data_IF_224939997930
#
_entry.id   IF_224939997930
#
_cell.length_a   1.000
_cell.length_b   1.000
_cell.length_c   1.000
_cell.angle_alpha   90.00
_cell.angle_beta   90.00
_cell.angle_gamma   90.00
#
_symmetry.space_group_name_H-M   'P 1'
#
loop_
_entity.id
_entity.type
_entity.pdbx_description
1 polymer ?
#
# COMPACT_ATOMS: atom_id res chain seq x y z
N UNK A 1 -40.85 -34.00 48.55
CA UNK A 1 -40.40 -32.93 49.33
C UNK A 1 -40.61 -31.70 49.16
N UNK A 2 -41.00 -30.34 49.07
CA UNK A 2 -41.22 -29.34 48.63
C UNK A 2 -40.21 -28.61 49.00
N UNK A 3 -40.17 -27.59 47.93
CA UNK A 3 -39.49 -26.07 48.24
C UNK A 3 -38.23 -25.57 49.23
N UNK A 4 -38.02 -24.39 48.61
CA UNK A 4 -37.09 -23.27 48.72
C UNK A 4 -35.00 -23.43 48.49
N UNK A 5 -35.08 -22.27 48.32
CA UNK A 5 -34.89 -20.94 48.01
C UNK A 5 -33.47 -20.50 47.07
N UNK A 6 -34.10 -19.41 46.16
CA UNK A 6 -33.52 -18.55 45.45
C UNK A 6 -32.57 -17.66 46.42
N UNK A 7 -31.32 -18.12 46.17
CA UNK A 7 -30.24 -16.76 46.51
C UNK A 7 -29.34 -16.18 45.60
N UNK A 8 -29.73 -14.93 44.59
CA UNK A 8 -30.12 -14.17 44.11
C UNK A 8 -28.72 -13.25 44.25
N UNK A 9 -27.82 -13.94 44.47
CA UNK A 9 -26.77 -13.01 44.90
C UNK A 9 -25.99 -11.96 43.91
N UNK A 10 -25.84 -10.53 44.37
CA UNK A 10 -24.96 -9.34 43.55
C UNK A 10 -25.23 -9.43 42.09
N UNK A 11 -25.79 -8.29 41.59
CA UNK A 11 -25.57 -7.22 40.99
C UNK A 11 -24.40 -7.19 40.88
N UNK A 12 -22.98 -7.82 40.63
CA UNK A 12 -21.72 -7.43 40.54
C UNK A 12 -21.89 -6.63 38.63
N UNK A 13 -21.92 -5.17 39.12
CA UNK A 13 -22.19 -4.02 38.11
C UNK A 13 -20.61 -4.94 36.87
N UNK A 14 -21.45 -5.31 36.16
CA UNK A 14 -20.50 -5.08 34.54
C UNK A 14 -20.65 -3.65 34.46
N UNK A 15 -19.24 -3.20 34.54
CA UNK A 15 -18.52 -2.47 34.22
C UNK A 15 -18.91 -1.91 32.65
N UNK A 16 -19.77 -1.11 32.48
CA UNK A 16 -19.85 -0.49 31.28
C UNK A 16 -18.32 0.20 30.92
N UNK A 17 -17.09 -0.63 30.76
CA UNK A 17 -16.30 -0.35 30.17
C UNK A 17 -16.18 0.70 28.84
N UNK A 18 -16.89 1.62 28.67
CA UNK A 18 -17.28 2.22 27.66
C UNK A 18 -16.27 2.28 26.39
N UNK A 19 -16.71 1.27 25.76
CA UNK A 19 -16.16 0.64 24.82
C UNK A 19 -15.58 1.60 23.77
N UNK A 20 -13.94 1.21 23.50
CA UNK A 20 -13.37 2.45 22.90
C UNK A 20 -13.57 2.88 21.78
N UNK A 21 -14.13 4.30 21.79
CA UNK A 21 -15.09 4.74 20.60
C UNK A 21 -14.49 4.17 19.13
N UNK A 22 -15.66 4.37 18.16
CA UNK A 22 -14.99 3.68 16.52
C UNK A 22 -14.08 4.45 16.43
N UNK A 23 -13.52 5.35 16.55
CA UNK A 23 -12.35 6.21 15.78
C UNK A 23 -10.80 5.69 16.50
N UNK A 24 -11.55 5.23 18.18
CA UNK A 24 -10.38 4.63 18.87
C UNK A 24 -9.91 3.44 18.33
N UNK A 25 -10.69 2.32 17.71
CA UNK A 25 -10.72 1.20 17.87
C UNK A 25 -10.10 0.97 16.27
N UNK A 26 -10.47 1.96 15.20
CA UNK A 26 -9.77 1.77 14.20
C UNK A 26 -8.42 2.72 14.15
N UNK A 27 -8.11 3.56 15.13
CA UNK A 27 -6.56 3.73 15.34
C UNK A 27 -5.81 2.93 15.75
N UNK A 28 -6.02 2.47 17.15
CA UNK A 28 -4.94 1.12 17.47
C UNK A 28 -4.79 -0.10 16.16
N UNK A 29 -6.50 -0.26 15.58
CA UNK A 29 -6.24 -0.98 14.24
C UNK A 29 -5.00 -0.89 13.39
N UNK A 30 -5.46 0.80 12.92
CA UNK A 30 -4.64 1.26 11.85
C UNK A 30 -2.83 1.05 12.48
N UNK A 31 -2.90 1.66 13.55
CA UNK A 31 -1.50 1.35 14.33
C UNK A 31 -1.05 -0.09 14.84
N UNK A 32 -1.50 -1.18 14.75
CA UNK A 32 -1.07 -2.39 14.75
C UNK A 32 -0.64 -2.81 13.19
N UNK A 33 -1.73 -2.21 12.58
CA UNK A 33 -1.54 -2.67 11.17
C UNK A 33 0.05 -2.05 10.17
N UNK A 34 -0.37 -0.87 10.49
CA UNK A 34 1.05 -0.37 9.95
C UNK A 34 2.24 0.23 11.05
N UNK A 35 2.05 -0.29 11.88
CA UNK A 35 3.37 -0.44 12.95
C UNK A 35 4.54 -1.52 12.60
N UNK A 36 4.34 -2.62 11.70
CA UNK A 36 4.79 -3.61 11.53
C UNK A 36 4.82 -3.94 9.84
N UNK A 37 5.21 -2.74 9.36
CA UNK A 37 5.26 -2.66 7.67
C UNK A 37 6.06 -3.84 6.94
N UNK A 38 5.19 -4.69 6.04
CA UNK A 38 5.04 -5.36 5.21
C UNK A 38 5.94 -5.17 4.27
N UNK A 39 6.84 -5.98 3.88
CA UNK A 39 7.70 -5.70 2.46
C UNK A 39 7.10 -5.07 1.24
N UNK A 40 5.94 -5.27 0.98
CA UNK A 40 4.95 -4.81 0.28
C UNK A 40 4.60 -3.27 0.41
N UNK A 41 4.44 -2.98 1.74
CA UNK A 41 4.13 -1.44 2.19
C UNK A 41 4.92 -0.47 1.60
N UNK A 42 6.56 -0.97 1.95
CA UNK A 42 7.54 0.11 1.52
C UNK A 42 7.77 0.63 0.18
N UNK A 43 7.24 -1.11 -0.73
CA UNK A 43 7.84 -1.13 -2.21
C UNK A 43 6.30 0.18 -2.76
N UNK A 44 5.60 0.00 -1.82
CA UNK A 44 4.10 0.73 -2.41
C UNK A 44 4.60 2.57 -1.76
N UNK A 45 5.24 2.49 -0.80
CA UNK A 45 5.68 4.21 -0.51
C UNK A 45 6.60 4.18 -1.21
N UNK A 46 8.04 4.09 -1.66
CA UNK A 46 8.51 4.01 -2.81
C UNK A 46 8.11 4.30 -4.38
N UNK A 47 7.44 3.58 -4.56
CA UNK A 47 6.74 4.18 -5.88
C UNK A 47 5.83 5.01 -5.51
N UNK A 48 5.35 5.59 -4.50
CA UNK A 48 4.55 7.05 -4.31
C UNK A 48 5.24 7.95 -4.27
N UNK A 49 6.84 7.69 -3.37
CA UNK A 49 7.57 8.90 -3.23
C UNK A 49 8.54 9.63 -5.07
N UNK A 50 8.46 7.63 -5.51
CA UNK A 50 8.81 8.70 -6.96
C UNK A 50 7.53 8.87 -7.90
N UNK A 51 6.48 9.20 -7.64
CA UNK A 51 5.34 9.74 -8.54
C UNK A 51 5.58 11.04 -8.07
N UNK A 52 5.80 11.11 -6.68
CA UNK A 52 5.16 12.75 -6.16
C UNK A 52 6.83 13.19 -6.44
N UNK A 53 7.85 12.45 -7.07
CA UNK A 53 9.19 13.23 -7.71
C UNK A 53 9.15 13.62 -8.72
N UNK A 54 8.73 12.48 -9.44
CA UNK A 54 8.26 12.41 -11.07
C UNK A 54 7.11 13.73 -11.54
N UNK A 55 6.18 13.93 -10.22
CA UNK A 55 5.29 15.32 -10.51
C UNK A 55 6.12 16.32 -10.51
N UNK A 56 6.56 16.64 -9.25
CA UNK A 56 7.33 17.42 -8.87
C UNK A 56 8.54 18.23 -10.09
N UNK A 57 9.35 17.08 -10.94
CA UNK A 57 10.23 17.30 -11.64
C UNK A 57 9.17 17.73 -13.05
N UNK A 58 8.04 17.64 -13.30
CA UNK A 58 7.34 17.55 -14.20
C UNK A 58 6.87 19.29 -14.08
N UNK A 59 7.25 19.84 -13.03
CA UNK A 59 6.86 21.76 -12.96
C UNK A 59 8.15 22.15 -13.79
N UNK A 60 9.10 21.70 -13.23
CA UNK A 60 10.06 22.35 -13.71
C UNK A 60 10.83 21.81 -15.58
N UNK A 61 10.28 20.64 -15.36
CA UNK A 61 10.63 20.49 -16.93
C UNK A 61 9.90 19.10 -17.00
N UNK A 62 9.17 18.81 -18.09
CA UNK A 62 8.13 17.91 -18.67
C UNK A 62 8.85 16.59 -19.00
N UNK A 63 10.03 16.53 -19.58
CA UNK A 63 10.96 15.64 -19.73
C UNK A 63 11.41 15.16 -18.85
N UNK A 64 11.90 15.58 -18.10
CA UNK A 64 12.28 15.54 -16.52
C UNK A 64 11.46 14.52 -16.06
N UNK A 65 10.17 15.04 -15.53
CA UNK A 65 9.44 14.69 -14.93
C UNK A 65 8.94 13.15 -15.56
N UNK A 66 8.70 13.63 -17.20
CA UNK A 66 8.34 11.99 -17.71
C UNK A 66 9.04 10.70 -17.54
N UNK A 67 10.47 11.25 -17.90
CA UNK A 67 11.50 10.37 -17.24
C UNK A 67 11.42 9.51 -15.96
N UNK A 68 11.40 10.01 -14.95
CA UNK A 68 11.22 10.07 -13.75
C UNK A 68 10.26 8.91 -13.70
N UNK A 69 9.19 9.67 -14.04
CA UNK A 69 7.86 8.88 -13.78
C UNK A 69 8.00 7.05 -14.68
N UNK A 70 8.52 7.48 -15.96
CA UNK A 70 8.62 6.09 -16.63
C UNK A 70 10.35 5.21 -16.04
N UNK A 71 11.07 5.73 -15.19
CA UNK A 71 12.64 4.68 -14.64
C UNK A 71 11.10 4.18 -13.52
N UNK A 72 10.47 4.94 -12.63
CA UNK A 72 9.52 4.18 -11.53
C UNK A 72 8.61 3.43 -11.67
N UNK A 73 8.02 3.27 -12.96
CA UNK A 73 7.33 1.90 -13.59
C UNK A 73 8.14 1.21 -14.11
N UNK A 74 9.64 1.34 -14.54
CA UNK A 74 10.46 0.20 -15.02
C UNK A 74 11.20 -0.11 -13.74
N UNK A 75 11.29 0.51 -13.02
CA UNK A 75 12.08 -0.08 -11.33
C UNK A 75 10.47 -0.73 -10.61
N UNK A 76 9.46 -0.90 -10.82
CA UNK A 76 8.54 -1.96 -10.43
C UNK A 76 8.39 -3.14 -10.94
N UNK A 77 8.27 -2.99 -12.43
CA UNK A 77 8.51 -3.87 -13.26
C UNK A 77 9.58 -4.74 -13.12
N UNK A 78 10.88 -4.60 -13.22
CA UNK A 78 12.06 -5.53 -12.90
C UNK A 78 11.81 -5.87 -11.11
N UNK A 79 11.16 -4.70 -10.40
CA UNK A 79 11.27 -5.42 -8.63
C UNK A 79 9.98 -6.66 -8.87
N UNK A 80 9.35 -7.02 -10.10
CA UNK A 80 8.33 -8.24 -9.99
C UNK A 80 8.94 -9.02 -10.71
N UNK A 81 10.30 -9.30 -11.64
CA UNK A 81 10.99 -10.05 -11.95
C UNK A 81 12.17 -10.93 -11.26
N UNK A 82 12.47 -9.66 -10.31
CA UNK A 82 13.81 -10.80 -9.38
C UNK A 82 12.79 -11.84 -8.46
N UNK A 83 13.46 -12.96 -8.26
CA UNK A 83 12.94 -14.38 -7.59
C UNK A 83 13.10 -14.24 -6.41
N UNK A 84 13.46 -13.39 -5.86
CA UNK A 84 13.42 -13.68 -4.28
C UNK A 84 12.23 -13.92 -3.48
N UNK A 85 12.18 -14.42 -2.26
CA UNK A 85 11.03 -14.57 -1.39
C UNK A 85 9.62 -13.46 -1.23
N UNK A 86 10.34 -12.60 -2.12
CA UNK A 86 8.86 -11.80 -2.68
C UNK A 86 7.66 -12.09 -3.93
N UNK A 87 8.25 -13.21 -4.75
CA UNK A 87 6.54 -13.98 -5.31
C UNK A 87 5.67 -14.43 -4.43
N UNK A 88 5.97 -14.65 -3.24
CA UNK A 88 4.86 -14.99 -1.93
C UNK A 88 3.74 -13.93 -1.63
N UNK A 89 4.36 -12.33 -1.86
CA UNK A 89 3.62 -11.25 -1.96
C UNK A 89 2.65 -11.03 -3.12
N UNK A 90 2.68 -11.26 -4.30
CA UNK A 90 2.33 -11.29 -5.06
C UNK A 90 0.97 -12.54 -5.62
N UNK A 91 -0.01 -12.11 -4.75
CA UNK A 91 -1.24 -13.13 -5.06
C UNK A 91 -1.89 -13.09 -6.34
N UNK A 92 -1.70 -14.30 -6.87
CA UNK A 92 -2.71 -14.93 -8.03
C UNK A 92 -3.07 -13.67 -9.58
N UNK A 93 -1.47 -13.18 -10.06
CA UNK A 93 -1.34 -13.24 -10.94
C UNK A 93 -0.16 -12.90 -11.60
N UNK A 94 -0.26 -13.25 -12.68
CA UNK A 94 1.25 -13.66 -13.68
C UNK A 94 1.98 -12.69 -13.55
N UNK A 95 3.15 -12.68 -12.89
CA UNK A 95 3.69 -11.40 -12.69
C UNK A 95 5.01 -11.17 -13.75
N UNK A 96 5.23 -12.16 -14.23
CA UNK A 96 5.71 -12.37 -15.90
C UNK A 96 4.97 -11.28 -16.63
N UNK A 97 3.59 -11.02 -16.63
CA UNK A 97 2.71 -10.15 -17.54
C UNK A 97 2.50 -8.82 -16.89
N UNK A 98 2.10 -8.85 -15.66
CA UNK A 98 2.50 -7.26 -15.57
C UNK A 98 3.79 -7.30 -15.36
N UNK A 99 5.10 -7.30 -15.42
CA UNK A 99 6.10 -6.54 -15.57
C UNK A 99 6.41 -6.80 -17.24
N UNK A 100 5.95 -7.68 -18.12
CA UNK A 100 5.68 -7.22 -19.46
C UNK A 100 5.13 -5.82 -19.76
N UNK A 101 3.94 -5.57 -19.01
CA UNK A 101 3.25 -5.01 -19.47
C UNK A 101 3.62 -3.43 -18.79
N UNK A 102 4.02 -3.55 -17.41
CA UNK A 102 4.87 -2.52 -16.69
C UNK A 102 5.85 -1.79 -17.31
N UNK A 103 7.02 -2.73 -17.66
CA UNK A 103 7.94 -2.55 -18.89
C UNK A 103 7.97 -1.38 -20.49
N UNK A 104 6.78 -1.96 -20.88
CA UNK A 104 6.18 -1.96 -22.31
C UNK A 104 5.68 -0.47 -21.82
N UNK A 105 5.08 -0.44 -20.72
CA UNK A 105 4.62 1.40 -20.43
C UNK A 105 5.48 2.17 -20.45
N UNK A 106 6.35 1.75 -19.19
CA UNK A 106 7.30 2.91 -19.13
C UNK A 106 7.91 2.95 -20.47
N UNK A 107 8.33 2.08 -21.47
CA UNK A 107 8.96 2.60 -22.48
C UNK A 107 8.24 3.02 -23.78
N UNK A 108 6.72 2.95 -23.17
CA UNK A 108 6.02 3.83 -24.33
C UNK A 108 6.31 5.16 -23.75
N UNK A 109 6.02 5.44 -22.46
CA UNK A 109 6.14 6.72 -22.21
C UNK A 109 7.43 8.02 -22.39
N UNK A 110 8.97 6.74 -22.11
CA UNK A 110 9.80 7.66 -22.22
C UNK A 110 9.95 8.13 -23.69
N UNK A 111 9.09 7.31 -25.01
CA UNK A 111 9.05 7.45 -26.06
C UNK A 111 8.46 9.19 -26.64
N UNK A 112 7.08 8.93 -25.67
CA UNK A 112 6.39 10.55 -25.61
C UNK A 112 6.79 10.94 -25.20
N UNK A 113 7.90 11.09 -23.66
CA UNK A 113 8.51 11.96 -23.52
C UNK A 113 9.30 12.93 -24.11
N UNK A 114 9.92 11.88 -24.86
CA UNK A 114 10.77 12.42 -26.10
C UNK A 114 10.54 12.87 -26.88
N UNK A 115 9.53 12.83 -27.45
CA UNK A 115 7.98 13.46 -28.78
C UNK A 115 8.06 14.57 -28.33
N UNK A 116 7.83 14.96 -26.82
CA UNK A 116 7.59 15.87 -26.29
C UNK A 116 8.01 17.60 -26.73
N UNK A 117 8.12 18.37 -27.57
CA UNK A 117 8.84 19.62 -27.40
C UNK A 117 9.49 20.72 -26.65
N UNK A 118 10.40 20.34 -26.52
CA UNK A 118 11.02 21.11 -25.35
C UNK A 118 10.69 22.75 -25.53
N UNK A 119 9.74 23.11 -24.92
CA UNK A 119 9.48 24.42 -24.81
C UNK A 119 9.77 24.82 -23.34
#
# INVERSE_FOLDING_TARGET
>A
MAKAGKTRTSRASRARTGGRGPISKRWIYWKRRYSNPVRRDWVLLYTLIGIALSCAGALVNVRVGGIMLAATIAAVGLLRIVPSSWQKTWVNRSAATDAVTTLLAAAILVFLTLTLPST
#
